data_IF_929377365352
#
_entry.id   IF_929377365352
#
_cell.length_a   1.000
_cell.length_b   1.000
_cell.length_c   1.000
_cell.angle_alpha   90.00
_cell.angle_beta   90.00
_cell.angle_gamma   90.00
#
_symmetry.space_group_name_H-M   'P 1'
#
loop_
_entity.id
_entity.type
_entity.pdbx_description
1 polymer ?
#
# COMPACT_ATOMS: atom_id res chain seq x y z
N UNK A 1 -1.05 14.83 -2.74
CA UNK A 1 -1.58 13.34 -2.37
C UNK A 1 -1.14 12.60 -1.39
N UNK A 2 -2.16 11.78 -1.04
CA UNK A 2 -1.44 10.85 -0.52
C UNK A 2 -1.83 9.15 -0.72
N UNK A 3 -1.16 8.08 -0.04
CA UNK A 3 -1.28 6.76 -0.25
C UNK A 3 -0.85 5.94 1.03
N UNK A 4 -2.22 5.33 0.99
CA UNK A 4 -1.88 4.31 2.41
C UNK A 4 -1.59 3.23 2.02
N UNK A 5 -0.31 2.63 2.64
CA UNK A 5 0.29 1.16 2.32
C UNK A 5 -0.12 0.55 3.49
N UNK A 6 -0.93 -0.96 3.26
CA UNK A 6 -0.98 -2.05 4.22
C UNK A 6 -0.14 -2.84 4.52
N UNK A 7 0.53 -3.46 5.27
CA UNK A 7 1.63 -4.87 5.30
C UNK A 7 0.56 -5.90 5.95
N UNK A 8 0.16 -6.75 5.95
CA UNK A 8 -0.56 -7.78 6.29
C UNK A 8 0.50 -9.02 6.44
N UNK A 9 1.33 -9.40 7.04
CA UNK A 9 2.45 -10.36 7.18
C UNK A 9 3.52 -10.26 5.81
N UNK A 10 3.25 -11.22 4.87
CA UNK A 10 3.58 -11.04 3.61
C UNK A 10 2.89 -10.31 2.56
N UNK A 11 1.95 -9.72 2.79
CA UNK A 11 1.09 -9.37 1.49
C UNK A 11 0.91 -7.96 1.55
N UNK A 12 1.41 -6.98 0.70
CA UNK A 12 1.44 -5.79 1.11
C UNK A 12 0.42 -5.30 -0.09
N UNK A 13 -0.37 -4.90 0.05
CA UNK A 13 -1.34 -3.68 -0.40
C UNK A 13 -1.46 -2.09 -0.31
N UNK A 14 -1.60 -1.67 -1.44
CA UNK A 14 -1.53 0.08 -1.72
C UNK A 14 -2.60 0.57 -2.00
N UNK A 15 -3.76 1.84 -1.54
CA UNK A 15 -4.57 1.91 -1.40
C UNK A 15 -4.68 3.69 -1.67
N UNK A 16 -5.43 4.08 -2.83
CA UNK A 16 -5.61 5.68 -2.85
C UNK A 16 -4.95 5.77 -4.39
N UNK A 17 -4.92 6.71 -4.75
CA UNK A 17 -4.07 8.10 -4.25
C UNK A 17 -5.96 9.01 -3.14
N UNK A 18 -5.07 9.12 -2.30
CA UNK A 18 -6.16 9.93 -1.32
C UNK A 18 -6.02 11.44 -1.64
N UNK A 19 -6.73 12.74 -1.38
CA UNK A 19 -6.76 13.76 -1.01
C UNK A 19 -5.97 14.38 -0.39
N UNK A 20 -6.35 13.82 1.18
CA UNK A 20 -5.55 14.26 2.90
C UNK A 20 -4.98 12.80 3.32
N UNK A 21 -4.78 13.06 4.39
CA UNK A 21 -3.97 12.39 5.55
C UNK A 21 -5.13 11.40 6.29
N UNK A 22 -6.49 12.73 6.26
CA UNK A 22 -7.48 11.97 7.35
C UNK A 22 -8.16 10.66 6.40
N UNK A 23 -8.43 11.04 4.80
CA UNK A 23 -9.31 10.30 4.29
C UNK A 23 -8.10 8.67 4.20
N UNK A 24 -7.14 9.06 4.48
CA UNK A 24 -6.16 7.78 4.27
C UNK A 24 -6.45 7.29 5.60
N UNK A 25 -6.72 7.93 6.90
CA UNK A 25 -6.38 7.17 8.13
C UNK A 25 -7.88 7.40 8.14
N UNK A 26 -9.13 7.18 7.97
CA UNK A 26 -10.98 7.24 7.72
C UNK A 26 -10.55 5.80 7.07
N UNK A 27 -10.33 5.27 6.04
CA UNK A 27 -10.03 4.23 5.35
C UNK A 27 -9.63 2.85 5.85
N UNK A 28 -7.88 3.46 6.49
CA UNK A 28 -7.27 2.42 7.52
C UNK A 28 -8.25 1.85 9.00
N UNK A 29 -9.20 2.68 9.08
CA UNK A 29 -9.76 2.27 9.93
C UNK A 29 -10.94 1.57 9.84
N UNK A 30 -11.59 1.35 8.81
CA UNK A 30 -12.62 0.29 7.66
C UNK A 30 -11.64 -1.01 7.60
N UNK A 31 -10.27 -0.83 7.40
CA UNK A 31 -9.42 -2.33 6.60
C UNK A 31 -9.27 -2.91 8.05
N UNK A 32 -8.69 -2.05 9.00
CA UNK A 32 -8.22 -2.85 10.51
C UNK A 32 -9.67 -4.11 10.60
N UNK A 33 -10.67 -3.80 10.80
CA UNK A 33 -11.28 -4.99 11.19
C UNK A 33 -10.82 -6.20 10.21
N UNK A 34 -10.78 -5.97 8.76
CA UNK A 34 -10.28 -7.04 8.09
C UNK A 34 -9.12 -8.01 7.82
N UNK A 35 -8.02 -6.61 8.63
CA UNK A 35 -6.35 -7.77 8.48
C UNK A 35 -6.14 -8.48 9.79
N UNK A 36 -5.25 -9.17 10.03
CA UNK A 36 -4.23 -9.81 10.60
C UNK A 36 -4.21 -8.94 12.05
N UNK A 37 -4.08 -10.15 13.46
CA UNK A 37 -3.65 -9.27 14.38
C UNK A 37 -2.34 -8.34 14.21
N UNK A 38 -1.35 -8.50 12.99
CA UNK A 38 -0.35 -8.22 12.56
C UNK A 38 0.09 -7.37 11.78
N UNK A 39 -0.76 -6.26 11.55
CA UNK A 39 -1.16 -5.30 10.16
C UNK A 39 -0.59 -4.44 10.56
N UNK A 40 0.61 -3.83 9.70
CA UNK A 40 1.57 -2.65 9.78
C UNK A 40 0.73 -1.87 8.81
N UNK A 41 0.66 -0.70 8.87
CA UNK A 41 0.38 0.24 7.90
C UNK A 41 1.47 1.69 8.15
N UNK A 42 1.32 2.22 6.63
CA UNK A 42 1.81 3.53 7.01
C UNK A 42 1.28 4.69 5.75
N UNK A 43 0.98 6.17 6.08
CA UNK A 43 0.80 6.66 5.12
C UNK A 43 1.68 7.74 4.10
N UNK A 44 1.78 7.82 3.69
CA UNK A 44 2.66 8.26 2.62
C UNK A 44 2.25 9.54 1.91
N UNK A 45 2.90 10.70 2.23
CA UNK A 45 2.56 11.76 1.08
C UNK A 45 3.53 11.53 -0.19
N UNK A 46 2.39 11.64 -1.39
CA UNK A 46 2.52 11.49 -2.41
C UNK A 46 3.22 12.95 -3.49
N UNK A 47 4.45 13.16 -3.35
CA UNK A 47 4.78 14.10 -3.96
C UNK A 47 4.44 14.15 -5.65
N UNK A 48 3.61 15.68 -5.76
CA UNK A 48 3.22 16.05 -7.24
C UNK A 48 4.15 15.18 -8.38
N UNK A 49 3.33 14.69 -9.11
CA UNK A 49 4.22 14.24 -10.37
C UNK A 49 5.17 14.73 -11.58
N UNK A 50 6.01 15.59 -10.82
CA UNK A 50 7.16 16.26 -11.44
C UNK A 50 8.48 15.33 -11.28
N UNK A 51 8.65 14.60 -10.24
CA UNK A 51 9.80 13.65 -10.34
C UNK A 51 9.52 12.23 -9.26
N UNK A 52 9.43 11.11 -9.56
CA UNK A 52 9.76 9.94 -8.82
C UNK A 52 9.42 8.76 -10.13
N UNK A 53 9.96 8.84 -10.87
CA UNK A 53 9.73 7.15 -11.89
C UNK A 53 10.50 6.53 -10.39
N UNK A 54 10.22 5.07 -10.58
CA UNK A 54 10.85 3.90 -9.98
C UNK A 54 10.44 3.78 -8.85
N UNK A 55 9.63 2.83 -8.50
CA UNK A 55 9.44 2.45 -6.91
C UNK A 55 8.30 1.39 -6.39
N UNK A 56 8.01 0.59 -8.08
CA UNK A 56 7.38 -0.22 -7.96
C UNK A 56 7.96 -1.25 -7.80
N UNK A 57 8.29 -1.64 -6.52
CA UNK A 57 9.11 -3.07 -5.84
C UNK A 57 8.25 -4.18 -6.42
N UNK A 58 8.29 -4.69 -7.65
CA UNK A 58 8.50 -6.25 -8.05
C UNK A 58 7.10 -7.37 -6.79
N UNK A 59 6.29 -7.01 -7.66
CA UNK A 59 5.46 -8.36 -7.49
C UNK A 59 5.23 -8.98 -8.99
N UNK A 60 6.06 -9.83 -9.85
CA UNK A 60 6.32 -10.46 -10.88
C UNK A 60 7.57 -11.05 -10.68
N UNK A 61 7.70 -12.55 -10.22
CA UNK A 61 8.02 -13.62 -10.66
C UNK A 61 8.20 -14.81 -9.75
N UNK A 62 7.08 -15.08 -10.01
CA UNK A 62 6.58 -16.91 -9.97
C UNK A 62 5.83 -17.68 -10.59
N UNK A 63 6.53 -17.61 -11.53
CA UNK A 63 5.94 -19.22 -12.14
C UNK A 63 7.12 -20.09 -12.73
N UNK A 64 7.54 -20.44 -11.85
CA UNK A 64 8.46 -21.96 -11.67
C UNK A 64 7.83 -22.81 -12.31
N UNK A 65 7.87 -23.43 -13.56
CA UNK A 65 7.14 -24.97 -13.89
C UNK A 65 8.03 -25.21 -14.69
N UNK A 66 9.22 -26.07 -14.92
CA UNK A 66 9.18 -27.66 -14.96
C UNK A 66 8.92 -28.27 -15.70
N UNK A 67 9.57 -28.20 -16.81
CA UNK A 67 9.88 -30.13 -17.98
C UNK A 67 10.75 -29.76 -19.32
#
# INVERSE_FOLDING_TARGET
>A
MYLLTIRDGLHTRHIGPYATTQQAADHLDLLLPHCGERVHWQIHELESPGCALSGSGAHQASASLAA
#
